data_IF_877133859855
#
_entry.id   IF_877133859855
#
_cell.length_a   1.000
_cell.length_b   1.000
_cell.length_c   1.000
_cell.angle_alpha   90.00
_cell.angle_beta   90.00
_cell.angle_gamma   90.00
#
_symmetry.space_group_name_H-M   'P 1'
#
loop_
_entity.id
_entity.type
_entity.pdbx_description
1 polymer ?
#
# COMPACT_ATOMS: atom_id res chain seq x y z
N UNK A 1 27.58 -29.58 34.63
CA UNK A 1 26.37 -29.59 34.12
C UNK A 1 26.43 -29.63 31.95
N UNK A 2 25.59 -30.09 31.65
CA UNK A 2 25.39 -31.55 30.46
C UNK A 2 25.16 -29.97 29.40
N UNK A 3 25.40 -30.00 28.37
CA UNK A 3 25.21 -29.51 27.30
C UNK A 3 24.16 -29.38 26.24
N UNK A 4 23.40 -30.29 26.85
CA UNK A 4 22.16 -30.61 26.44
C UNK A 4 21.04 -30.07 27.01
N UNK A 5 21.71 -29.38 28.34
CA UNK A 5 20.51 -28.59 29.06
C UNK A 5 20.64 -27.34 28.95
N UNK A 6 22.04 -26.58 28.00
CA UNK A 6 22.45 -25.77 27.92
C UNK A 6 21.70 -25.21 26.59
N UNK A 7 21.68 -26.61 25.59
CA UNK A 7 21.45 -26.48 24.34
C UNK A 7 19.55 -26.13 24.40
N UNK A 8 19.19 -26.66 25.27
CA UNK A 8 17.64 -26.53 25.63
C UNK A 8 17.29 -24.94 26.18
N UNK A 9 18.15 -24.86 26.84
CA UNK A 9 17.72 -23.08 27.46
C UNK A 9 18.27 -22.56 26.25
N UNK A 10 19.14 -22.45 25.36
CA UNK A 10 19.42 -21.25 24.52
C UNK A 10 17.93 -21.44 22.86
N UNK A 11 17.53 -22.70 22.80
CA UNK A 11 16.55 -22.75 22.14
C UNK A 11 15.24 -22.11 22.35
N UNK A 12 15.22 -22.15 23.99
CA UNK A 12 14.12 -21.86 25.08
C UNK A 12 14.11 -20.46 24.45
N UNK A 13 14.88 -19.76 24.69
CA UNK A 13 15.11 -18.24 24.79
C UNK A 13 14.97 -17.52 23.07
N UNK A 14 15.21 -18.29 22.57
CA UNK A 14 15.30 -18.19 21.06
C UNK A 14 13.76 -18.34 20.53
N UNK A 15 12.98 -18.73 21.02
CA UNK A 15 11.60 -18.95 20.83
C UNK A 15 10.55 -17.82 21.51
N UNK A 16 11.15 -17.31 23.01
CA UNK A 16 10.69 -16.52 23.24
C UNK A 16 10.91 -15.19 22.83
N UNK A 17 11.63 -14.87 22.42
CA UNK A 17 12.67 -13.61 21.78
C UNK A 17 11.02 -13.12 20.37
N UNK A 18 11.22 -14.31 19.75
CA UNK A 18 10.69 -14.56 18.43
C UNK A 18 9.25 -14.59 18.06
N UNK A 19 8.67 -14.58 19.34
CA UNK A 19 6.94 -14.31 20.48
C UNK A 19 6.57 -13.16 20.69
N UNK A 20 8.05 -12.49 21.26
CA UNK A 20 8.34 -11.15 21.63
C UNK A 20 7.97 -10.14 20.42
N UNK A 21 8.86 -10.40 18.90
CA UNK A 21 9.16 -9.43 17.79
C UNK A 21 7.80 -9.67 16.66
N UNK A 22 7.21 -11.02 16.33
CA UNK A 22 6.58 -11.10 15.83
C UNK A 22 5.13 -10.79 15.35
N UNK A 23 4.37 -10.79 17.00
CA UNK A 23 3.28 -10.00 17.11
C UNK A 23 3.26 -8.59 16.85
N UNK A 24 3.71 -7.99 17.70
CA UNK A 24 4.07 -6.60 17.24
C UNK A 24 4.56 -5.69 15.64
N UNK A 25 5.82 -6.87 15.27
CA UNK A 25 5.30 -6.86 13.61
C UNK A 25 4.27 -6.67 12.93
N UNK A 26 3.32 -7.79 12.99
CA UNK A 26 2.10 -8.26 12.34
C UNK A 26 1.21 -6.64 12.71
N UNK A 27 1.09 -6.54 13.80
CA UNK A 27 0.25 -5.38 14.69
C UNK A 27 0.55 -3.90 13.57
N UNK A 28 2.00 -3.46 13.86
CA UNK A 28 2.46 -2.67 12.69
C UNK A 28 2.35 -3.06 11.20
N UNK A 29 2.08 -4.11 10.97
CA UNK A 29 2.10 -3.84 8.92
C UNK A 29 0.63 -3.76 9.25
N UNK A 30 -0.22 -4.12 10.20
CA UNK A 30 -1.38 -4.13 9.66
C UNK A 30 -2.08 -2.76 9.92
N UNK A 31 -1.62 -2.28 10.98
CA UNK A 31 -1.80 -0.51 10.54
C UNK A 31 -0.94 0.59 9.53
N UNK A 32 0.05 -0.18 8.67
CA UNK A 32 0.45 0.37 7.86
C UNK A 32 -0.17 0.40 6.67
N UNK A 33 -1.37 -0.87 6.64
CA UNK A 33 -2.11 -1.42 5.75
C UNK A 33 -3.31 -0.78 5.96
N UNK A 34 -3.78 0.10 7.03
CA UNK A 34 -5.28 0.61 7.52
C UNK A 34 -4.52 2.26 7.23
N UNK A 35 -3.36 2.62 7.53
CA UNK A 35 -3.11 3.94 7.56
C UNK A 35 -2.87 4.11 5.48
N UNK A 36 -2.42 3.35 4.42
CA UNK A 36 -2.55 3.14 2.97
C UNK A 36 -3.94 3.39 2.40
N UNK A 37 -4.89 2.62 3.14
CA UNK A 37 -6.13 2.32 3.09
C UNK A 37 -6.42 3.87 2.47
N UNK A 38 -6.70 3.97 4.12
CA UNK A 38 -7.35 5.91 4.58
C UNK A 38 -6.66 6.94 3.11
N UNK A 39 -5.41 6.66 3.20
CA UNK A 39 -4.48 7.36 1.86
C UNK A 39 -5.41 7.20 0.81
N UNK A 40 -5.48 5.99 0.01
CA UNK A 40 -6.42 5.62 -1.25
C UNK A 40 -7.39 6.14 -1.16
N UNK A 41 -8.22 5.71 -0.36
CA UNK A 41 -9.67 6.43 0.09
C UNK A 41 -9.59 8.00 -0.07
N UNK A 42 -9.04 8.73 0.47
CA UNK A 42 -9.18 9.97 0.31
C UNK A 42 -8.30 10.58 -1.10
N UNK A 43 -7.57 9.73 -2.14
CA UNK A 43 -6.97 9.86 -3.25
C UNK A 43 -5.27 10.40 -3.31
N UNK A 44 -5.07 10.63 -2.15
CA UNK A 44 -3.88 10.89 -1.72
C UNK A 44 -2.55 10.18 -2.38
N UNK A 45 -2.36 9.63 -3.41
CA UNK A 45 -1.33 8.89 -4.17
C UNK A 45 -0.14 9.01 -4.35
N UNK A 46 0.28 9.99 -3.81
CA UNK A 46 1.64 10.97 -4.16
C UNK A 46 2.68 10.18 -3.62
N UNK A 47 2.53 9.29 -2.68
CA UNK A 47 3.84 8.88 -1.53
C UNK A 47 3.51 7.19 -2.15
N UNK A 48 3.17 6.51 -2.45
CA UNK A 48 2.59 4.98 -3.35
C UNK A 48 4.29 4.66 -3.08
N UNK A 49 5.25 5.11 -3.88
CA UNK A 49 6.45 4.36 -3.80
C UNK A 49 7.08 4.24 -2.72
N UNK A 50 7.31 5.52 -1.76
CA UNK A 50 7.72 5.82 -0.14
C UNK A 50 7.14 4.48 0.55
N UNK A 51 5.40 4.32 0.30
CA UNK A 51 4.83 3.16 0.76
C UNK A 51 5.06 1.70 0.22
N UNK A 52 5.26 1.98 -0.45
CA UNK A 52 5.61 0.19 -1.31
C UNK A 52 6.91 0.07 -0.33
N UNK A 53 7.90 0.85 -0.36
CA UNK A 53 9.50 0.74 0.13
C UNK A 53 9.27 0.29 1.46
N UNK A 54 8.68 1.11 2.37
CA UNK A 54 8.30 0.95 3.93
C UNK A 54 7.55 -0.66 4.20
N UNK A 55 6.53 -1.13 3.44
CA UNK A 55 6.03 -1.87 3.44
C UNK A 55 6.39 -2.96 3.15
N UNK A 56 7.83 -3.17 2.26
CA UNK A 56 8.59 -4.04 1.59
C UNK A 56 9.26 -4.50 2.85
N UNK A 57 9.75 -3.50 3.48
CA UNK A 57 11.08 -3.61 4.37
C UNK A 57 10.28 -4.75 5.87
N UNK A 58 9.16 -3.76 5.92
CA UNK A 58 8.58 -4.78 7.07
C UNK A 58 7.96 -6.15 6.99
N UNK A 59 7.52 -6.67 5.26
CA UNK A 59 7.42 -7.69 4.91
C UNK A 59 8.40 -8.83 4.93
N UNK A 60 9.35 -8.38 4.50
CA UNK A 60 10.82 -8.86 4.34
C UNK A 60 11.02 -9.38 6.41
N UNK A 61 11.04 -8.86 7.10
CA UNK A 61 11.28 -9.22 8.06
C UNK A 61 10.09 -9.98 8.63
N UNK A 62 9.39 -10.09 8.47
CA UNK A 62 8.12 -11.23 8.82
C UNK A 62 7.88 -12.40 8.22
N UNK A 63 8.52 -12.03 7.10
CA UNK A 63 8.69 -13.20 6.22
C UNK A 63 9.87 -14.67 6.83
N UNK A 64 10.93 -13.62 7.43
CA UNK A 64 12.32 -14.39 7.54
C UNK A 64 11.39 -14.94 8.79
N UNK A 65 10.67 -14.44 9.60
CA UNK A 65 9.95 -15.03 11.23
C UNK A 65 9.30 -16.12 10.63
N UNK A 66 8.31 -16.17 10.03
CA UNK A 66 7.46 -16.98 9.70
C UNK A 66 7.99 -18.32 9.46
N UNK A 67 8.96 -18.01 8.39
CA UNK A 67 10.16 -19.38 7.84
C UNK A 67 10.74 -20.25 9.03
N UNK A 68 11.09 -19.61 9.73
CA UNK A 68 12.02 -19.89 11.10
C UNK A 68 10.80 -20.42 11.92
N UNK A 69 9.52 -20.47 11.98
CA UNK A 69 8.56 -20.51 13.13
C UNK A 69 7.66 -21.43 12.15
N UNK A 70 7.67 -21.54 10.70
CA UNK A 70 7.13 -22.62 10.05
C UNK A 70 7.96 -24.42 10.28
N UNK A 71 9.59 -23.97 10.37
CA UNK A 71 10.52 -25.22 9.95
C UNK A 71 10.79 -25.05 11.36
N UNK A 72 10.20 -24.63 12.72
CA UNK A 72 10.51 -24.86 13.49
C UNK A 72 8.72 -24.82 14.77
N UNK A 73 7.83 -25.13 14.22
CA UNK A 73 6.26 -25.00 14.44
C UNK A 73 6.27 -26.52 15.42
N UNK A 74 6.62 -27.59 15.89
CA UNK A 74 6.53 -28.27 16.83
C UNK A 74 7.09 -27.49 17.92
N UNK A 75 7.63 -27.00 18.26
CA UNK A 75 8.62 -26.06 19.26
C UNK A 75 7.60 -24.82 19.78
N UNK A 76 6.74 -24.37 19.20
CA UNK A 76 5.68 -23.24 19.37
C UNK A 76 4.34 -23.94 19.95
N UNK A 77 3.96 -23.24 21.20
CA UNK A 77 2.53 -23.67 21.51
C UNK A 77 1.48 -23.43 20.52
N UNK A 78 0.07 -24.47 20.77
CA UNK A 78 -0.73 -24.10 20.01
C UNK A 78 -1.42 -23.25 19.70
N UNK A 79 -2.02 -22.21 20.63
CA UNK A 79 -1.96 -21.26 21.22
C UNK A 79 -1.36 -19.91 20.18
N UNK A 80 0.01 -19.78 20.45
CA UNK A 80 0.39 -19.29 19.56
C UNK A 80 0.28 -19.36 18.35
N UNK A 81 0.59 -20.56 17.81
CA UNK A 81 0.15 -20.42 16.59
C UNK A 81 -1.14 -20.54 16.05
N UNK A 82 -1.98 -20.08 16.96
CA UNK A 82 -3.48 -19.76 16.58
C UNK A 82 -3.62 -18.33 16.75
N UNK A 83 -2.83 -17.84 16.95
CA UNK A 83 -2.88 -16.18 16.92
C UNK A 83 -1.93 -15.82 15.88
N UNK A 84 -0.48 -16.40 15.31
CA UNK A 84 -0.10 -16.19 14.28
C UNK A 84 -1.24 -16.08 12.95
N UNK A 85 -1.96 -17.47 13.12
CA UNK A 85 -3.18 -17.74 11.58
C UNK A 85 -3.80 -16.45 11.72
N UNK A 86 -4.08 -16.01 12.91
CA UNK A 86 -4.96 -15.28 13.32
C UNK A 86 -4.69 -13.79 12.31
N UNK A 87 -3.64 -13.57 12.70
CA UNK A 87 -2.77 -12.03 12.53
C UNK A 87 -2.12 -12.17 11.36
N UNK A 88 -2.10 -13.41 10.53
CA UNK A 88 -1.84 -13.81 9.27
C UNK A 88 -3.36 -13.59 8.23
N UNK A 89 -3.81 -13.97 8.56
CA UNK A 89 -5.47 -13.73 8.42
C UNK A 89 -5.95 -12.20 8.10
N UNK A 90 -5.69 -11.51 9.03
CA UNK A 90 -5.69 -10.20 9.46
C UNK A 90 -5.21 -9.54 8.18
N UNK A 91 -3.69 -9.73 8.03
CA UNK A 91 -2.81 -8.95 7.17
C UNK A 91 -3.65 -9.78 5.51
N UNK A 92 -3.85 -10.53 5.43
CA UNK A 92 -4.48 -10.99 4.46
C UNK A 92 -5.71 -9.98 3.64
N UNK A 93 -6.49 -10.04 4.71
CA UNK A 93 -8.10 -9.43 4.45
C UNK A 93 -7.52 -8.06 4.31
N UNK A 94 -6.61 -7.03 5.23
CA UNK A 94 -6.18 -5.91 5.06
C UNK A 94 -5.37 -5.56 3.33
N UNK A 95 -4.77 -6.47 2.70
CA UNK A 95 -4.40 -6.96 1.48
C UNK A 95 -5.41 -7.01 0.38
N UNK A 96 -6.03 -7.48 0.58
CA UNK A 96 -7.42 -7.58 -0.33
C UNK A 96 -8.50 -6.23 -0.35
N UNK A 97 -8.47 -5.59 1.04
CA UNK A 97 -9.24 -4.33 0.83
C UNK A 97 -8.28 -3.24 0.19
N UNK A 98 -7.07 -3.26 0.09
CA UNK A 98 -6.23 -2.30 -0.08
C UNK A 98 -6.30 -2.51 -1.75
N UNK A 99 -5.87 -3.75 -2.59
CA UNK A 99 -6.53 -4.34 -3.87
C UNK A 99 -7.15 -3.48 -4.15
N UNK A 100 -8.87 -3.55 -3.57
CA UNK A 100 -10.28 -3.32 -4.17
C UNK A 100 -10.42 -1.65 -4.03
N UNK A 101 -9.82 -1.37 -2.62
CA UNK A 101 -9.65 0.47 -2.98
C UNK A 101 -8.68 1.07 -3.99
N UNK A 102 -7.35 0.62 -4.69
CA UNK A 102 -6.51 0.75 -5.56
C UNK A 102 -7.06 0.63 -6.98
N UNK A 103 -8.15 -0.60 -7.41
CA UNK A 103 -9.17 -0.60 -8.75
C UNK A 103 -9.89 0.27 -8.02
N UNK A 104 -10.62 0.92 -7.43
CA UNK A 104 -12.02 1.93 -7.33
C UNK A 104 -11.14 3.74 -7.78
N UNK A 105 -10.10 3.58 -7.16
CA UNK A 105 -9.59 4.35 -7.40
C UNK A 105 -8.84 4.96 -9.37
N UNK A 106 -8.49 3.28 -9.63
CA UNK A 106 -8.24 3.58 -10.90
C UNK A 106 -9.09 3.82 -11.72
N UNK A 107 -10.61 3.34 -11.38
CA UNK A 107 -11.52 3.96 -12.43
C UNK A 107 -11.99 5.47 -12.14
N UNK A 108 -11.98 5.72 -11.03
CA UNK A 108 -12.59 7.42 -10.38
C UNK A 108 -11.19 7.90 -11.28
N UNK A 109 -10.07 7.83 -11.58
CA UNK A 109 -8.93 8.63 -12.20
C UNK A 109 -8.81 8.50 -13.58
N UNK A 110 -9.62 7.37 -14.65
CA UNK A 110 -9.52 7.52 -15.69
C UNK A 110 -11.50 7.61 -16.38
N UNK A 111 -12.22 7.81 -15.50
CA UNK A 111 -13.18 8.79 -15.46
C UNK A 111 -12.76 10.42 -15.18
N UNK A 112 -12.22 10.73 -14.48
CA UNK A 112 -11.49 12.31 -14.38
C UNK A 112 -10.88 12.37 -15.94
N UNK A 113 -9.95 11.79 -16.44
CA UNK A 113 -9.16 11.37 -17.13
C UNK A 113 -9.82 12.00 -18.69
N UNK A 114 -10.99 11.22 -18.83
CA UNK A 114 -11.85 11.47 -19.72
C UNK A 114 -12.74 12.65 -19.99
N UNK A 115 -13.49 12.90 -18.69
CA UNK A 115 -13.98 14.40 -18.58
C UNK A 115 -12.84 15.52 -19.48
N UNK A 116 -11.94 15.52 -18.38
CA UNK A 116 -10.67 16.42 -18.72
C UNK A 116 -10.52 16.06 -20.58
N UNK A 117 -10.29 15.19 -21.25
CA UNK A 117 -10.03 15.18 -22.20
C UNK A 117 -11.63 16.23 -23.00
N UNK A 118 -12.46 15.47 -22.56
CA UNK A 118 -13.97 16.12 -23.30
C UNK A 118 -13.93 17.55 -23.27
N UNK A 119 -13.42 18.06 -21.53
CA UNK A 119 -13.21 19.74 -22.05
C UNK A 119 -12.35 19.93 -22.40
N UNK A 120 -10.76 19.78 -22.67
CA UNK A 120 -10.21 19.97 -23.59
C UNK A 120 -10.74 20.03 -24.92
N UNK A 121 -11.43 19.01 -25.39
CA UNK A 121 -11.72 19.14 -26.73
C UNK A 121 -12.69 20.06 -27.09
N UNK A 122 -13.58 20.57 -25.97
CA UNK A 122 -14.74 21.88 -26.10
C UNK A 122 -14.39 23.22 -26.24
N UNK A 123 -12.72 23.30 -25.44
CA UNK A 123 -12.03 24.66 -25.14
C UNK A 123 -11.25 24.26 -26.13
N UNK A 124 -11.00 23.21 -27.28
CA UNK A 124 -10.10 23.42 -28.36
C UNK A 124 -11.02 24.14 -29.22
N UNK A 125 -12.76 23.64 -29.17
CA UNK A 125 -13.53 24.08 -30.43
C UNK A 125 -13.83 25.99 -30.29
N UNK A 126 -13.95 25.93 -28.92
CA UNK A 126 -13.87 27.16 -28.55
C UNK A 126 -12.80 28.08 -28.37
N UNK A 127 -11.66 27.67 -28.81
CA UNK A 127 -10.16 28.47 -29.07
C UNK A 127 -10.32 29.06 -30.28
N UNK A 128 -10.89 30.32 -30.05
CA UNK A 128 -11.21 31.60 -31.41
C UNK A 128 -9.59 31.82 -31.90
N UNK A 129 -9.48 30.77 -33.26
CA UNK A 129 -8.72 31.38 -35.05
C UNK A 129 -8.53 30.14 -35.58
N UNK A 130 -9.36 29.46 -36.15
CA UNK A 130 -9.20 29.08 -37.20
C UNK A 130 -8.37 30.02 -38.77
N UNK A 131 -8.33 30.98 -37.95
CA UNK A 131 -8.02 32.11 -39.35
C UNK A 131 -8.94 32.21 -40.17
N UNK A 132 -10.59 32.05 -39.63
CA UNK A 132 -11.47 32.85 -40.86
C UNK A 132 -12.62 33.51 -40.29
N UNK A 133 -12.11 33.88 -39.31
CA UNK A 133 -13.08 35.53 -38.72
C UNK A 133 -12.05 36.65 -39.55
N UNK A 134 -12.58 37.32 -40.47
CA UNK A 134 -11.64 38.60 -40.50
C UNK A 134 -11.43 39.28 -39.58
N UNK A 135 -10.57 39.88 -39.17
CA UNK A 135 -10.12 40.60 -38.31
C UNK A 135 -10.96 41.95 -38.25
N UNK A 136 -11.14 42.66 -37.63
CA UNK A 136 -11.77 44.00 -37.44
C UNK A 136 -10.58 44.84 -38.26
N UNK A 137 -11.27 45.32 -38.99
CA UNK A 137 -10.35 46.24 -40.02
C UNK A 137 -10.78 47.64 -39.66
N UNK A 138 -9.63 48.46 -38.27
CA UNK A 138 -9.46 49.47 -37.96
C UNK A 138 -9.31 50.48 -39.24
N UNK A 139 -10.57 51.14 -39.72
CA UNK A 139 -10.40 52.56 -40.37
C UNK A 139 -9.53 53.52 -39.72
N UNK A 140 -8.04 53.40 -40.23
CA UNK A 140 -7.19 54.40 -39.98
C UNK A 140 -7.37 55.63 -40.61
N UNK A 141 -8.01 56.68 -40.20
CA UNK A 141 -8.32 57.89 -41.17
C UNK A 141 -6.88 58.60 -40.67
N UNK A 142 -6.00 58.89 -41.60
CA UNK A 142 -5.59 59.49 -42.33
C UNK A 142 -5.82 60.50 -42.53
N UNK A 143 -5.79 61.87 -42.07
CA UNK A 143 -5.52 63.28 -42.50
C UNK A 143 -4.22 63.25 -43.32
#
# INVERSE_FOLDING_TARGET
>A
MSGVQQKKQLLGEESAEIKRRVMPAIDDFVALQQEHAALIENGRLQDVFSWRAKREKVFQTLFCQFEYINDNSARFEPEFLAQLQAGLKEMLDGEALLRRLVAMQQDVMKEKMQSMRRGKKALSGYSVSNGLAPGPKFHSSRM
#
